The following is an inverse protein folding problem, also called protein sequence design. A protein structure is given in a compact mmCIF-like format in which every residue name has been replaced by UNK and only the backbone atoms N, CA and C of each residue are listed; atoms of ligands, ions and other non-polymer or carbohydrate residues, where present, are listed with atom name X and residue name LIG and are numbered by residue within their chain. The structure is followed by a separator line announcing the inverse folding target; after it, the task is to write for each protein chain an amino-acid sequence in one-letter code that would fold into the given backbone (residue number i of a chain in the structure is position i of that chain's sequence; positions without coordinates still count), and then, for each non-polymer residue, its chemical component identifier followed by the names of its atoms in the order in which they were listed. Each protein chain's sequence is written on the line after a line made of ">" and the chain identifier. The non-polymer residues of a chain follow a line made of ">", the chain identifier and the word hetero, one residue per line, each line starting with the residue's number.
data_IF_838070636397
#
_entry.id   IF_838070636397
#
_cell.length_a   1.000
_cell.length_b   1.000
_cell.length_c   1.000
_cell.angle_alpha   90.00
_cell.angle_beta   90.00
_cell.angle_gamma   90.00
#
_symmetry.space_group_name_H-M   'P 1'
#
loop_
_entity.id
_entity.type
_entity.pdbx_description
1 polymer ?
#
# COMPACT_ATOMS: atom_id res chain seq x y z
N UNK A 1 -4.69 -23.58 19.90
CA UNK A 1 -4.89 -23.26 18.40
C UNK A 1 -3.73 -23.05 17.79
N UNK A 2 -3.40 -23.65 16.79
CA UNK A 2 -2.08 -23.19 15.95
C UNK A 2 -2.75 -22.89 14.34
N UNK A 3 -3.10 -21.92 13.83
CA UNK A 3 -3.73 -21.23 12.80
C UNK A 3 -2.86 -20.99 11.59
N UNK A 4 -1.37 -21.07 11.42
CA UNK A 4 -0.64 -20.36 10.40
C UNK A 4 1.02 -21.62 10.33
N UNK A 5 1.31 -21.66 11.88
CA UNK A 5 2.75 -21.90 12.43
C UNK A 5 2.89 -23.15 11.76
N UNK A 6 2.05 -23.89 11.67
CA UNK A 6 2.29 -25.47 10.93
C UNK A 6 2.08 -25.19 9.81
N UNK A 7 1.38 -24.63 8.73
CA UNK A 7 2.09 -24.52 7.19
C UNK A 7 3.49 -23.65 7.06
N UNK A 8 3.80 -22.67 8.00
CA UNK A 8 4.63 -21.90 7.83
C UNK A 8 5.96 -21.75 8.92
N UNK A 9 6.65 -23.36 8.93
CA UNK A 9 7.11 -24.06 10.22
C UNK A 9 8.79 -23.07 10.38
N UNK A 10 9.21 -22.34 9.06
CA UNK A 10 10.53 -21.51 8.90
C UNK A 10 10.31 -20.01 9.86
N UNK A 11 8.77 -19.54 9.87
CA UNK A 11 8.55 -18.57 10.56
C UNK A 11 8.27 -18.87 11.97
N UNK A 12 9.57 -18.69 12.80
CA UNK A 12 9.43 -19.33 13.83
C UNK A 12 8.84 -18.53 14.85
N UNK A 13 7.78 -18.84 15.93
CA UNK A 13 7.34 -18.35 16.67
C UNK A 13 7.94 -17.88 17.60
N UNK A 14 7.67 -16.55 18.18
CA UNK A 14 8.57 -15.62 19.09
C UNK A 14 9.28 -14.19 19.07
N UNK A 15 9.83 -13.45 19.92
CA UNK A 15 10.46 -12.12 19.43
C UNK A 15 11.01 -11.71 18.56
N UNK A 16 10.13 -10.64 17.64
CA UNK A 16 10.88 -10.09 16.45
C UNK A 16 12.05 -9.02 17.51
N UNK A 17 12.93 -8.11 16.68
CA UNK A 17 13.89 -6.78 18.02
C UNK A 17 12.50 -5.80 17.38
N UNK A 18 12.83 -5.03 18.29
CA UNK A 18 12.29 -3.42 17.54
C UNK A 18 13.19 -2.41 16.97
N UNK A 19 14.71 -3.00 17.48
CA UNK A 19 15.68 -1.84 16.78
C UNK A 19 15.49 -1.38 14.60
N UNK A 20 15.03 -2.21 13.93
CA UNK A 20 14.51 -2.04 12.87
C UNK A 20 13.21 -0.93 12.48
N UNK A 21 12.58 -0.95 13.95
CA UNK A 21 11.45 0.25 14.10
C UNK A 21 11.55 1.44 14.31
N UNK A 22 13.68 1.63 14.81
CA UNK A 22 13.70 3.38 15.23
C UNK A 22 15.46 3.68 15.05
N UNK A 23 15.73 2.79 14.63
CA UNK A 23 17.33 2.63 14.20
C UNK A 23 17.70 4.07 13.08
N UNK A 24 18.67 4.37 13.08
CA UNK A 24 18.36 5.32 11.65
C UNK A 24 19.58 4.71 10.63
N UNK A 25 20.42 3.87 11.41
CA UNK A 25 21.50 3.47 10.91
C UNK A 25 20.87 1.72 9.78
N UNK A 26 19.76 1.22 10.76
CA UNK A 26 19.04 0.75 9.67
C UNK A 26 18.03 1.03 8.71
N UNK A 27 17.82 2.08 8.95
CA UNK A 27 16.98 2.95 7.74
C UNK A 27 17.74 3.38 6.69
N UNK A 28 18.57 4.00 7.00
CA UNK A 28 19.71 3.64 5.67
C UNK A 28 19.96 2.77 4.84
N UNK A 29 20.17 1.58 5.68
CA UNK A 29 20.24 0.12 4.85
C UNK A 29 19.30 0.00 4.75
N UNK A 30 18.02 0.30 4.72
CA UNK A 30 16.89 0.22 4.04
C UNK A 30 16.26 1.15 2.81
N UNK A 31 16.50 2.13 2.73
CA UNK A 31 17.00 3.06 1.38
C UNK A 31 17.89 3.04 0.41
N UNK A 32 19.06 2.22 0.72
CA UNK A 32 19.86 1.45 -0.38
C UNK A 32 19.65 0.05 -0.78
N UNK A 33 19.01 -0.86 0.14
CA UNK A 33 18.98 -2.29 -0.46
C UNK A 33 17.09 -2.84 -0.20
N UNK A 34 16.58 -1.82 0.20
CA UNK A 34 14.98 -2.15 0.34
C UNK A 34 14.05 -1.32 -0.71
N UNK A 35 14.79 0.52 -0.77
CA UNK A 35 13.93 1.16 -1.69
C UNK A 35 14.79 1.78 -2.79
N UNK A 36 16.29 1.75 -2.80
CA UNK A 36 16.57 1.95 -4.23
C UNK A 36 16.62 0.65 -5.41
N UNK A 37 16.66 -0.84 -4.84
CA UNK A 37 16.36 -1.73 -5.42
C UNK A 37 15.35 -2.10 -6.24
N UNK A 38 14.12 -1.62 -5.74
CA UNK A 38 13.14 -2.98 -5.57
C UNK A 38 11.92 -1.61 -6.58
N UNK A 39 11.09 -2.26 -7.29
CA UNK A 39 9.82 -1.60 -8.20
C UNK A 39 9.31 -1.42 -7.28
N UNK A 40 9.09 0.11 -7.44
CA UNK A 40 7.66 0.90 -6.36
C UNK A 40 6.65 1.52 -7.10
N UNK A 41 5.84 0.86 -6.59
CA UNK A 41 4.20 1.52 -6.50
C UNK A 41 4.04 3.14 -6.68
N UNK A 42 3.78 3.54 -8.07
CA UNK A 42 4.00 5.55 -7.69
C UNK A 42 2.58 6.26 -8.49
N UNK A 43 1.50 5.01 -8.84
CA UNK A 43 0.74 5.56 -9.75
C UNK A 43 -0.03 4.75 -10.41
N UNK A 44 -1.21 5.35 -11.18
CA UNK A 44 -2.20 4.70 -11.78
C UNK A 44 -1.80 5.73 -13.20
N UNK A 45 -2.35 4.44 -14.22
CA UNK A 45 -2.20 5.02 -15.45
C UNK A 45 -3.07 6.15 -16.41
N UNK A 46 -4.51 5.84 -15.28
CA UNK A 46 -5.44 6.74 -15.72
C UNK A 46 -5.23 8.09 -15.52
N UNK A 47 -3.75 8.51 -14.71
CA UNK A 47 -3.52 9.62 -14.13
C UNK A 47 -2.54 10.26 -15.18
N UNK A 48 -2.01 9.22 -16.35
CA UNK A 48 -1.46 10.25 -17.01
C UNK A 48 -2.26 9.52 -19.10
N UNK A 49 -3.47 10.01 -18.73
CA UNK A 49 -4.32 9.22 -19.98
C UNK A 49 -3.86 10.27 -21.78
N UNK A 50 -3.12 11.20 -21.53
CA UNK A 50 -2.74 12.02 -22.76
C UNK A 50 -1.38 12.14 -22.75
N UNK A 51 -1.22 11.94 -23.98
CA UNK A 51 0.89 12.28 -24.07
C UNK A 51 0.76 13.96 -23.28
N UNK A 52 2.06 14.43 -23.07
CA UNK A 52 2.95 15.04 -22.12
C UNK A 52 1.85 15.14 -20.69
N UNK A 53 0.85 14.33 -20.11
CA UNK A 53 0.47 14.43 -18.88
C UNK A 53 1.94 13.78 -18.17
N UNK A 54 2.20 14.39 -17.13
CA UNK A 54 2.50 13.83 -16.14
C UNK A 54 2.06 14.28 -14.55
N UNK A 55 2.92 13.47 -13.65
CA UNK A 55 3.07 13.94 -11.79
C UNK A 55 4.53 13.47 -11.68
N UNK A 56 4.09 14.00 -10.60
CA UNK A 56 5.70 14.34 -9.50
C UNK A 56 5.23 13.54 -8.55
N UNK A 57 6.22 12.52 -7.77
CA UNK A 57 6.49 12.17 -6.74
C UNK A 57 7.55 12.67 -5.82
N UNK A 58 7.45 13.35 -4.61
CA UNK A 58 8.93 13.29 -3.58
C UNK A 58 9.35 12.20 -2.47
N UNK A 59 10.05 11.54 -2.74
CA UNK A 59 10.29 10.37 -2.13
C UNK A 59 11.40 10.74 -1.46
N UNK A 60 10.97 10.82 0.16
CA UNK A 60 12.38 11.00 0.94
C UNK A 60 12.88 9.86 0.83
N UNK A 61 12.42 8.80 0.80
CA UNK A 61 13.42 7.75 1.10
C UNK A 61 14.38 7.27 0.26
N UNK A 62 14.32 7.80 -0.72
CA UNK A 62 15.03 7.85 -2.37
C UNK A 62 16.34 9.40 -2.60
N UNK A 63 15.38 10.42 -0.96
CA UNK A 63 16.13 11.39 -1.45
C UNK A 63 16.38 12.45 -2.61
N UNK A 64 14.97 12.04 -3.50
CA UNK A 64 14.62 12.44 -4.64
C UNK A 64 13.48 12.54 -4.97
N UNK A 65 13.51 13.83 -5.49
CA UNK A 65 11.55 13.88 -6.57
C UNK A 65 11.82 13.28 -7.43
N UNK A 66 10.61 12.15 -8.22
CA UNK A 66 10.69 11.76 -9.57
C UNK A 66 9.74 12.51 -10.08
N UNK A 67 9.79 11.98 -11.40
CA UNK A 67 8.07 12.37 -12.02
C UNK A 67 8.10 11.27 -13.62
N UNK A 68 6.66 10.75 -13.33
CA UNK A 68 6.45 10.08 -14.56
C UNK A 68 5.82 10.70 -15.15
N UNK A 69 5.50 10.60 -17.10
CA UNK A 69 5.07 11.21 -17.90
C UNK A 69 4.34 10.55 -18.70
N UNK A 70 3.56 10.54 -19.91
CA UNK A 70 3.62 10.20 -20.95
C UNK A 70 4.21 10.86 -22.44
N UNK A 71 4.88 10.06 -23.08
CA UNK A 71 5.47 10.81 -24.20
C UNK A 71 4.35 10.81 -25.22
N UNK A 72 5.03 11.69 -26.33
CA UNK A 72 4.50 11.77 -27.52
C UNK A 72 3.89 10.07 -28.28
N UNK A 73 5.04 9.56 -28.01
CA UNK A 73 4.91 8.11 -28.76
C UNK A 73 4.02 7.22 -27.82
N UNK A 74 3.43 7.88 -26.86
CA UNK A 74 2.04 6.89 -25.79
C UNK A 74 2.90 6.46 -24.81
N UNK A 75 4.20 6.26 -24.59
CA UNK A 75 4.92 5.74 -24.07
C UNK A 75 5.09 6.03 -22.82
N UNK A 76 5.07 5.18 -21.45
CA UNK A 76 5.53 6.07 -20.31
C UNK A 76 6.95 6.10 -19.92
N UNK A 77 7.30 7.06 -19.24
CA UNK A 77 8.65 7.03 -19.01
C UNK A 77 8.92 7.99 -17.43
N UNK A 78 9.54 7.13 -16.95
CA UNK A 78 10.22 8.53 -15.36
C UNK A 78 11.59 8.73 -15.62
N UNK A 79 11.54 9.75 -14.87
CA UNK A 79 13.04 10.47 -14.39
C UNK A 79 13.18 10.96 -13.46
N UNK A 80 14.11 11.02 -12.55
CA UNK A 80 14.84 12.37 -11.46
C UNK A 80 14.35 13.39 -12.25
N UNK A 81 13.76 14.18 -10.90
CA UNK A 81 12.55 15.52 -11.56
C UNK A 81 14.42 16.55 -10.65
N UNK A 82 15.31 16.61 -11.37
CA UNK A 82 16.35 17.47 -11.28
C UNK A 82 17.73 17.15 -12.70
N UNK A 83 17.27 19.07 -12.60
CA UNK A 83 18.01 19.85 -13.76
C UNK A 83 19.54 19.12 -13.75
N UNK A 84 20.08 18.97 -15.16
CA UNK A 84 21.25 18.36 -15.31
C UNK A 84 22.48 19.21 -15.43
N UNK A 85 22.29 20.49 -15.22
CA UNK A 85 22.82 21.93 -15.52
C UNK A 85 23.49 21.84 -13.45
N UNK A 86 22.17 22.47 -12.84
CA UNK A 86 22.56 22.66 -11.31
C UNK A 86 21.60 22.42 -10.17
N UNK A 87 21.00 20.93 -10.61
CA UNK A 87 20.09 20.10 -9.82
C UNK A 87 18.42 20.37 -9.55
N UNK A 88 17.95 21.95 -9.84
CA UNK A 88 16.80 22.50 -10.00
C UNK A 88 16.10 21.16 -10.59
N UNK A 89 14.83 21.49 -9.35
CA UNK A 89 13.43 20.61 -9.93
C UNK A 89 13.21 21.34 -11.23
N UNK A 90 12.99 20.44 -12.55
CA UNK A 90 12.50 20.72 -14.08
C UNK A 90 11.22 20.84 -14.02
N UNK A 91 10.07 19.92 -13.39
CA UNK A 91 9.23 20.23 -12.87
C UNK A 91 8.39 20.94 -11.70
N UNK A 92 8.04 21.86 -11.35
CA UNK A 92 8.03 22.37 -10.23
C UNK A 92 6.60 22.12 -9.84
N UNK A 93 5.25 21.89 -11.10
CA UNK A 93 4.06 21.45 -10.20
C UNK A 93 4.07 19.72 -9.67
N UNK A 94 2.83 19.35 -9.04
CA UNK A 94 2.65 17.77 -8.58
C UNK A 94 2.71 17.10 -9.99
N UNK A 95 1.35 17.64 -10.62
CA UNK A 95 1.13 17.31 -12.11
C UNK A 95 0.57 18.26 -13.01
N UNK A 96 0.46 18.11 -14.02
CA UNK A 96 -0.13 18.80 -15.14
C UNK A 96 0.22 18.02 -16.44
N UNK A 97 0.12 18.93 -17.45
CA UNK A 97 0.21 18.46 -19.03
C UNK A 97 1.62 19.69 -19.75
N UNK A 98 2.47 18.98 -20.24
CA UNK A 98 3.61 19.34 -20.36
C UNK A 98 3.62 19.59 -22.17
N UNK A 99 4.03 20.48 -22.76
CA UNK A 99 4.21 20.90 -24.46
C UNK A 99 5.02 19.94 -25.55
N UNK A 100 4.94 20.08 -26.40
CA UNK A 100 6.16 19.32 -26.91
C UNK A 100 7.68 18.74 -26.42
N UNK A 101 8.17 20.74 -25.19
CA UNK A 101 9.19 20.47 -24.13
C UNK A 101 8.73 20.86 -23.24
N UNK A 102 9.58 20.61 -22.33
CA UNK A 102 9.85 21.55 -20.86
C UNK A 102 11.03 22.18 -20.84
N UNK A 103 10.74 23.42 -19.18
CA UNK A 103 11.86 23.89 -19.59
C UNK A 103 12.41 24.18 -17.93
N UNK A 104 13.76 24.00 -17.46
CA UNK A 104 13.56 24.05 -16.51
C UNK A 104 13.51 25.65 -15.82
N UNK A 105 12.88 26.24 -14.95
CA UNK A 105 12.59 27.59 -14.57
C UNK A 105 13.76 28.56 -13.85
N UNK A 106 14.53 27.52 -13.47
CA UNK A 106 15.88 28.09 -13.40
C UNK A 106 17.18 29.16 -14.41
N UNK A 107 17.77 28.35 -15.25
CA UNK A 107 18.19 29.02 -16.22
C UNK A 107 18.31 28.39 -17.67
N UNK A 108 16.90 27.93 -17.86
CA UNK A 108 16.15 27.97 -18.92
C UNK A 108 16.79 26.47 -20.09
N UNK A 109 17.04 25.69 -19.30
CA UNK A 109 17.58 24.35 -20.10
C UNK A 109 16.27 23.60 -20.40
N UNK A 110 16.53 23.10 -21.65
CA UNK A 110 15.00 22.65 -22.21
C UNK A 110 15.26 21.29 -22.11
N UNK A 111 14.34 20.59 -22.10
CA UNK A 111 14.11 19.17 -22.57
C UNK A 111 12.76 18.38 -23.24
N UNK A 112 13.01 17.76 -24.60
CA UNK A 112 11.88 17.12 -24.87
C UNK A 112 10.98 16.19 -23.74
N UNK A 113 9.84 15.43 -24.89
CA UNK A 113 9.36 14.09 -23.92
C UNK A 113 10.13 12.95 -24.22
N UNK A 114 11.20 12.68 -24.48
CA UNK A 114 12.39 11.86 -24.39
C UNK A 114 13.24 11.65 -23.25
N UNK A 115 13.12 13.19 -22.73
CA UNK A 115 13.82 13.85 -21.77
C UNK A 115 15.76 14.53 -22.06
N UNK A 116 15.42 14.65 -22.98
CA UNK A 116 16.65 14.43 -23.87
C UNK A 116 17.00 16.22 -23.53
N UNK A 117 18.18 16.83 -23.75
CA UNK A 117 18.68 17.93 -23.43
C UNK A 117 18.35 18.97 -25.00
N UNK A 118 17.43 19.37 -25.63
CA UNK A 118 17.64 20.03 -26.75
C UNK A 118 18.09 21.63 -26.98
N UNK A 119 17.79 21.96 -25.45
CA UNK A 119 17.84 23.37 -26.12
C UNK A 119 18.86 24.19 -24.52
N UNK A 120 20.11 24.83 -24.67
CA UNK A 120 20.61 25.31 -23.37
C UNK A 120 20.61 26.95 -23.74
N UNK A 121 20.79 27.66 -22.79
CA UNK A 121 20.50 29.26 -23.05
C UNK A 121 22.34 29.50 -23.32
N UNK A 122 22.76 30.83 -24.54
CA UNK A 122 24.07 30.71 -24.49
C UNK A 122 24.59 29.52 -24.83
N UNK A 123 24.70 28.47 -25.60
CA UNK A 123 25.33 27.01 -25.66
C UNK A 123 26.49 27.69 -26.26
N UNK A 124 26.97 28.74 -26.63
CA UNK A 124 28.21 29.05 -27.16
C UNK A 124 29.20 29.29 -25.65
N UNK A 125 28.80 29.57 -24.64
CA UNK A 125 29.07 29.93 -24.11
C UNK A 125 30.05 28.74 -22.48
N UNK A 126 29.51 27.60 -23.33
CA UNK A 126 30.00 26.22 -22.76
C UNK A 126 30.95 25.65 -23.54
N UNK A 127 32.25 25.54 -23.09
CA UNK A 127 33.45 24.96 -23.59
C UNK A 127 33.04 23.67 -23.41
N UNK A 128 33.40 22.96 -24.56
CA UNK A 128 33.01 21.47 -24.52
C UNK A 128 31.48 20.47 -23.77
N UNK A 129 30.44 21.71 -24.53
CA UNK A 129 29.35 20.83 -24.59
C UNK A 129 28.61 20.02 -24.85
N UNK A 130 28.82 18.71 -24.37
CA UNK A 130 27.99 17.86 -25.17
C UNK A 130 26.50 17.60 -24.24
N UNK A 131 25.20 17.45 -25.20
CA UNK A 131 24.15 17.66 -25.01
C UNK A 131 23.24 16.24 -24.24
N UNK A 132 23.92 15.33 -25.99
CA UNK A 132 23.63 14.45 -25.70
C UNK A 132 23.91 13.23 -24.41
N UNK A 133 24.85 13.45 -23.75
CA UNK A 133 25.51 13.27 -22.10
C UNK A 133 24.42 13.76 -21.51
N UNK A 134 23.54 15.14 -21.34
CA UNK A 134 22.89 15.71 -20.41
C UNK A 134 21.72 15.99 -20.23
N UNK A 135 20.93 14.86 -20.81
CA UNK A 135 19.48 14.42 -20.81
C UNK A 135 19.51 13.76 -19.27
N UNK A 136 17.90 14.09 -19.31
CA UNK A 136 17.80 13.58 -17.63
C UNK A 136 17.91 12.28 -17.89
N UNK A 137 18.30 11.87 -16.11
CA UNK A 137 18.56 10.78 -15.75
C UNK A 137 17.53 9.96 -15.34
N UNK A 138 17.27 8.64 -16.48
CA UNK A 138 15.67 7.63 -16.38
C UNK A 138 15.76 6.96 -15.42
N UNK A 139 14.47 6.48 -14.99
CA UNK A 139 14.35 5.48 -14.03
C UNK A 139 13.76 4.68 -14.87
N UNK A 140 13.56 3.05 -14.72
CA UNK A 140 12.84 2.36 -15.50
C UNK A 140 11.56 2.38 -14.59
N UNK A 141 10.70 1.87 -15.60
CA UNK A 141 9.50 2.63 -15.34
C UNK A 141 8.44 1.64 -16.12
N UNK A 142 7.75 0.40 -15.96
CA UNK A 142 6.87 -0.55 -16.43
C UNK A 142 5.35 -0.51 -15.56
N UNK A 143 4.12 -1.18 -15.62
CA UNK A 143 2.75 -1.44 -15.90
C UNK A 143 2.60 -2.60 -15.52
N UNK A 144 2.25 -3.32 -14.08
CA UNK A 144 1.32 -4.48 -13.63
C UNK A 144 -0.22 -3.73 -13.39
N UNK A 145 -1.47 -4.35 -14.35
CA UNK A 145 -2.62 -4.15 -14.16
C UNK A 145 -3.31 -2.78 -14.25
N UNK A 146 -2.58 -1.83 -15.03
CA UNK A 146 -2.39 -0.15 -14.96
C UNK A 146 -1.80 0.37 -13.91
N UNK A 147 -1.25 -0.22 -12.80
CA UNK A 147 -0.30 0.39 -11.32
C UNK A 147 0.87 0.65 -12.23
N UNK A 148 1.29 1.75 -12.05
CA UNK A 148 2.84 2.40 -12.56
C UNK A 148 4.21 1.76 -11.34
N UNK A 149 4.84 1.33 -12.03
CA UNK A 149 6.27 0.97 -10.73
C UNK A 149 6.81 1.75 -11.60
N UNK A 150 7.93 2.16 -10.47
CA UNK A 150 9.38 2.89 -10.84
C UNK A 150 10.69 1.95 -10.38
N UNK A 151 11.43 1.78 -10.49
CA UNK A 151 12.87 1.19 -10.12
C UNK A 151 14.09 2.33 -10.36
N UNK A 152 14.44 2.73 -9.16
CA UNK A 152 16.08 3.56 -9.66
C UNK A 152 17.41 3.00 -10.38
N UNK A 153 17.25 1.80 -10.63
CA UNK A 153 17.70 1.18 -11.64
C UNK A 153 17.55 0.79 -12.89
N UNK A 154 18.05 1.79 -13.52
CA UNK A 154 17.04 1.96 -15.03
C UNK A 154 17.31 0.99 -16.15
N UNK A 155 18.25 -0.42 -15.51
CA UNK A 155 18.25 -1.90 -15.99
C UNK A 155 18.39 -2.54 -14.84
N UNK A 156 17.10 -2.77 -13.65
CA UNK A 156 17.01 -3.24 -13.01
C UNK A 156 17.27 -5.05 -13.20
N UNK A 157 17.71 -6.12 -12.03
CA UNK A 157 18.25 -6.98 -12.22
C UNK A 157 16.99 -7.87 -12.55
N UNK A 158 15.92 -7.81 -12.14
CA UNK A 158 14.26 -8.33 -12.76
C UNK A 158 13.51 -7.55 -12.88
N UNK A 159 12.53 -7.74 -13.98
CA UNK A 159 11.47 -6.88 -14.80
C UNK A 159 10.41 -7.63 -13.58
N UNK A 160 9.39 -6.01 -13.82
CA UNK A 160 8.33 -6.06 -13.15
C UNK A 160 7.49 -7.14 -12.95
N UNK A 161 7.27 -7.81 -14.12
CA UNK A 161 6.50 -9.17 -14.53
C UNK A 161 6.85 -9.94 -13.42
N UNK A 162 8.64 -10.62 -13.66
CA UNK A 162 8.82 -11.55 -12.44
C UNK A 162 9.16 -11.00 -11.62
N UNK A 163 9.50 -9.80 -11.00
CA UNK A 163 8.98 -9.09 -9.45
C UNK A 163 7.94 -9.86 -8.86
N UNK A 164 6.28 -9.42 -9.82
CA UNK A 164 5.43 -9.64 -8.82
C UNK A 164 5.27 -11.04 -8.78
N UNK A 165 5.26 -11.93 -10.20
CA UNK A 165 5.27 -13.32 -9.85
C UNK A 165 4.11 -14.23 -10.47
N UNK A 166 3.63 -15.17 -10.74
CA UNK A 166 2.56 -15.65 -10.88
C UNK A 166 1.99 -15.45 -10.03
N UNK A 167 2.12 -16.41 -8.97
CA UNK A 167 1.13 -16.74 -7.99
C UNK A 167 0.50 -15.53 -7.16
N UNK A 168 1.72 -14.13 -7.11
CA UNK A 168 0.44 -12.86 -6.61
C UNK A 168 -0.70 -12.51 -7.76
N UNK A 169 0.36 -12.66 -9.40
CA UNK A 169 -0.56 -12.35 -10.74
C UNK A 169 -1.84 -13.01 -10.28
N UNK A 170 -1.80 -14.29 -9.76
CA UNK A 170 -2.96 -14.94 -9.97
C UNK A 170 -3.95 -14.64 -9.01
N UNK A 171 -3.66 -14.26 -7.56
CA UNK A 171 -4.44 -13.36 -6.63
C UNK A 171 -5.73 -12.22 -7.44
N UNK A 172 -4.50 -11.32 -8.11
CA UNK A 172 -5.70 -10.52 -8.28
C UNK A 172 -6.77 -10.07 -10.34
N UNK A 173 -6.24 -11.71 -10.66
CA UNK A 173 -6.31 -11.88 -12.24
C UNK A 173 -7.71 -11.72 -12.67
N UNK A 174 -8.48 -11.24 -13.17
CA UNK A 174 -9.71 -10.74 -13.98
C UNK A 174 -10.29 -9.98 -12.96
N UNK A 175 -9.60 -9.07 -11.94
CA UNK A 175 -10.02 -7.97 -11.34
C UNK A 175 -10.27 -6.89 -11.97
N UNK A 176 -11.51 -6.10 -12.47
CA UNK A 176 -11.54 -5.08 -13.61
C UNK A 176 -10.59 -3.89 -12.82
N UNK A 177 -9.19 -3.35 -12.49
CA UNK A 177 -9.01 -2.38 -12.03
C UNK A 177 -8.89 -1.13 -13.22
N UNK A 178 -9.18 -1.76 -14.69
CA UNK A 178 -8.99 -0.77 -16.26
C UNK A 178 -10.28 0.08 -16.09
N UNK A 179 -10.49 1.61 -15.44
CA UNK A 179 -11.18 2.33 -15.80
C UNK A 179 -11.65 2.38 -14.75
N UNK A 180 -11.43 2.20 -13.80
CA UNK A 180 -11.82 2.65 -12.22
C UNK A 180 -10.97 4.21 -11.85
N UNK A 181 -11.97 4.84 -11.60
CA UNK A 181 -11.98 6.60 -11.49
C UNK A 181 -11.08 6.76 -9.80
N UNK A 182 -10.50 7.31 -9.73
CA UNK A 182 -9.93 7.91 -8.50
C UNK A 182 -10.94 8.96 -7.61
N UNK A 183 -11.27 8.51 -7.09
CA UNK A 183 -12.62 9.28 -6.23
C UNK A 183 -12.13 10.17 -4.99
N UNK A 184 -11.48 9.37 -4.13
CA UNK A 184 -10.75 10.26 -3.32
C UNK A 184 -9.21 9.76 -2.82
N UNK A 185 -8.40 10.76 -2.30
CA UNK A 185 -6.87 10.35 -1.77
C UNK A 185 -7.23 10.92 -0.22
N UNK A 186 -6.70 10.16 0.75
CA UNK A 186 -6.38 10.78 2.30
C UNK A 186 -4.79 10.74 2.17
N UNK A 187 -3.89 11.85 2.63
CA UNK A 187 -2.82 11.54 3.01
C UNK A 187 -2.57 11.80 4.27
N UNK A 188 -1.98 10.98 5.28
CA UNK A 188 -1.23 11.27 6.17
C UNK A 188 0.01 11.48 6.47
N UNK A 189 1.10 12.18 7.34
CA UNK A 189 2.30 12.04 7.92
C UNK A 189 2.19 11.70 9.30
N UNK A 190 2.72 10.46 9.71
CA UNK A 190 2.49 10.12 11.32
C UNK A 190 4.26 9.99 11.83
N UNK A 191 4.27 9.77 13.38
CA UNK A 191 5.58 9.55 13.91
C UNK A 191 5.69 8.02 13.89
N UNK A 192 5.21 7.35 12.89
CA UNK A 192 5.67 5.38 13.32
C UNK A 192 6.30 5.30 12.17
N UNK A 193 6.81 4.12 12.25
CA UNK A 193 8.08 3.55 11.56
C UNK A 193 7.10 2.90 9.80
N UNK A 194 7.53 2.80 8.84
CA UNK A 194 6.53 2.22 8.13
C UNK A 194 6.38 0.98 7.97
N UNK A 195 7.26 0.40 8.44
CA UNK A 195 6.97 -1.11 8.43
C UNK A 195 5.66 -1.42 9.46
N UNK A 196 5.87 -0.67 10.49
CA UNK A 196 4.83 -0.78 11.78
C UNK A 196 3.53 -0.41 11.00
N UNK A 197 3.41 0.77 10.18
CA UNK A 197 2.08 1.11 9.41
C UNK A 197 1.68 0.37 8.80
N UNK A 198 2.90 -0.34 7.57
CA UNK A 198 2.23 -1.54 6.93
C UNK A 198 1.96 -3.08 7.46
N UNK A 199 2.72 -3.21 8.85
CA UNK A 199 1.95 -3.99 9.58
C UNK A 199 0.93 -4.69 10.13
N UNK A 200 0.30 -3.31 10.36
CA UNK A 200 -1.11 -3.02 11.35
C UNK A 200 -2.12 -3.52 9.97
N UNK A 201 -1.91 -3.46 8.77
CA UNK A 201 -3.19 -4.31 7.94
C UNK A 201 -2.52 -5.36 7.35
N UNK A 202 -1.52 -6.03 7.81
CA UNK A 202 -1.23 -7.56 7.71
C UNK A 202 -1.25 -8.51 9.35
N UNK A 203 -2.47 -7.80 10.08
CA UNK A 203 -2.88 -8.89 11.69
C UNK A 203 -4.20 -8.34 11.52
N UNK A 204 -5.14 -9.06 11.69
CA UNK A 204 -6.47 -8.97 11.98
C UNK A 204 -6.78 -8.92 13.46
N UNK A 205 -5.61 -9.11 14.70
CA UNK A 205 -5.86 -9.19 15.84
C UNK A 205 -6.13 -7.57 16.77
N UNK A 206 -5.57 -6.47 16.26
CA UNK A 206 -6.01 -5.73 16.80
C UNK A 206 -7.58 -5.53 16.75
N UNK A 207 -8.15 -5.46 15.39
CA UNK A 207 -9.57 -4.91 15.25
C UNK A 207 -10.36 -5.60 15.99
N UNK A 208 -10.28 -6.78 17.08
CA UNK A 208 -11.18 -5.92 18.08
C UNK A 208 -11.79 -5.23 19.39
N UNK A 209 -10.17 -4.55 19.31
CA UNK A 209 -10.20 -3.45 20.40
C UNK A 209 -10.29 -2.08 19.58
N UNK A 210 -9.74 -2.21 18.44
CA UNK A 210 -9.67 -0.52 17.61
C UNK A 210 -10.86 -0.47 17.09
N UNK A 211 -11.17 -1.38 16.30
CA UNK A 211 -12.47 -0.90 15.42
C UNK A 211 -13.86 -1.22 16.10
N UNK A 212 -13.88 -1.29 17.27
CA UNK A 212 -15.39 -1.53 18.13
C UNK A 212 -16.50 -0.74 17.56
N UNK A 213 -15.93 0.56 16.90
CA UNK A 213 -17.49 1.11 16.60
C UNK A 213 -17.59 1.44 15.06
N UNK A 214 -16.48 0.54 14.74
CA UNK A 214 -16.73 1.11 13.11
C UNK A 214 -16.56 -0.20 12.11
N UNK A 215 -16.32 -1.36 12.62
CA UNK A 215 -15.79 -3.00 12.32
C UNK A 215 -16.28 -3.78 13.56
N UNK A 216 -17.03 -3.56 14.51
CA UNK A 216 -18.41 -4.23 15.47
C UNK A 216 -19.45 -4.38 14.73
N UNK A 217 -19.88 -5.34 15.33
CA UNK A 217 -21.28 -5.91 14.38
C UNK A 217 -20.92 -6.43 13.14
N UNK A 218 -20.03 -6.36 12.35
CA UNK A 218 -19.86 -7.69 11.63
C UNK A 218 -19.66 -8.98 12.31
N UNK A 219 -19.81 -9.10 13.80
CA UNK A 219 -20.13 -10.34 14.68
C UNK A 219 -18.64 -10.57 15.34
N UNK A 220 -17.92 -9.65 15.56
CA UNK A 220 -16.66 -9.98 15.64
C UNK A 220 -16.28 -9.76 17.34
N UNK A 221 -16.54 -8.42 18.00
CA UNK A 221 -16.37 -7.08 18.90
C UNK A 221 -17.45 -7.95 19.81
N UNK A 222 -18.61 -8.33 19.89
CA UNK A 222 -19.20 -8.33 21.23
C UNK A 222 -18.73 -9.57 21.94
N UNK A 223 -18.33 -10.26 21.57
CA UNK A 223 -17.58 -11.42 22.27
C UNK A 223 -16.62 -11.03 23.45
N UNK A 224 -15.44 -10.71 22.35
CA UNK A 224 -14.34 -10.47 23.30
C UNK A 224 -14.18 -9.33 24.17
N UNK A 225 -15.70 -8.24 24.83
CA UNK A 225 -15.54 -7.55 25.39
C UNK A 225 -16.93 -8.28 26.43
N UNK A 226 -17.40 -9.39 26.37
CA UNK A 226 -18.13 -10.20 27.18
C UNK A 226 -17.08 -10.89 28.13
N UNK A 227 -16.04 -11.47 27.14
CA UNK A 227 -14.85 -11.94 27.91
C UNK A 227 -13.99 -11.23 29.12
N UNK A 228 -13.94 -9.85 28.38
CA UNK A 228 -13.00 -9.11 28.48
C UNK A 228 -13.55 -8.68 29.92
N UNK A 229 -15.00 -7.82 30.06
CA UNK A 229 -15.80 -7.78 31.15
C UNK A 229 -15.80 -8.48 32.27
N UNK A 230 -15.91 -10.18 31.92
CA UNK A 230 -15.83 -11.22 32.95
C UNK A 230 -14.19 -10.89 33.59
N UNK A 231 -13.68 -11.07 33.01
CA UNK A 231 -12.48 -11.01 33.23
C UNK A 231 -11.64 -10.10 34.55
N UNK A 232 -12.26 -8.38 33.84
CA UNK A 232 -12.48 -7.64 34.75
C UNK A 232 -12.70 -7.34 36.06
N UNK A 233 -14.16 -8.21 35.87
CA UNK A 233 -14.85 -8.64 37.28
C UNK A 233 -14.47 -9.90 38.02
N UNK A 234 -13.31 -10.13 37.52
CA UNK A 234 -12.29 -11.94 38.20
C UNK A 234 -13.85 -12.98 37.94
N UNK A 235 -14.66 -12.87 37.51
CA UNK A 235 -15.43 -14.03 36.57
C UNK A 235 -14.97 -14.80 35.95
N UNK A 236 -15.36 -15.95 35.62
CA UNK A 236 -15.12 -17.42 34.27
C UNK A 236 -15.57 -16.17 33.47
N UNK A 237 -15.52 -16.51 32.19
CA UNK A 237 -16.10 -16.22 31.23
C UNK A 237 -17.74 -16.96 30.95
N UNK A 238 -18.70 -16.45 30.31
CA UNK A 238 -19.95 -17.04 30.37
C UNK A 238 -19.51 -18.13 29.11
N UNK A 239 -20.08 -19.29 29.20
CA UNK A 239 -20.33 -20.50 28.51
C UNK A 239 -21.38 -19.75 27.07
N UNK A 240 -20.32 -19.53 26.33
CA UNK A 240 -21.28 -19.16 24.54
C UNK A 240 -21.00 -20.45 24.09
N UNK A 241 -22.70 -20.78 23.83
CA UNK A 241 -22.97 -21.49 22.34
C UNK A 241 -22.63 -21.69 21.11
N UNK A 242 -21.94 -22.86 20.86
CA UNK A 242 -21.37 -23.12 18.99
C UNK A 242 -21.11 -21.99 18.38
N UNK A 243 -20.21 -21.19 18.47
CA UNK A 243 -19.52 -20.29 18.04
C UNK A 243 -18.81 -20.62 16.80
N UNK A 244 -19.00 -21.12 15.19
CA UNK A 244 -18.52 -21.92 14.55
C UNK A 244 -16.85 -20.46 14.01
N UNK A 245 -16.95 -19.41 14.80
CA UNK A 245 -16.04 -17.98 13.81
C UNK A 245 -15.42 -17.74 15.02
N UNK A 246 -14.84 -18.47 15.97
CA UNK A 246 -13.93 -18.23 17.23
C UNK A 246 -12.93 -17.03 16.68
N UNK A 247 -12.48 -16.64 15.62
CA UNK A 247 -11.10 -15.97 15.59
C UNK A 247 -11.11 -14.35 14.65
N UNK A 248 -10.63 -13.52 15.35
CA UNK A 248 -9.86 -12.17 15.25
C UNK A 248 -8.88 -12.52 14.13
N UNK A 249 -8.63 -13.30 13.32
CA UNK A 249 -7.47 -13.62 12.37
C UNK A 249 -8.15 -13.96 11.29
N UNK A 250 -7.08 -13.61 9.83
CA UNK A 250 -7.44 -13.79 8.86
C UNK A 250 -8.17 -15.29 8.74
N UNK A 251 -9.16 -15.30 7.36
CA UNK A 251 -9.67 -16.72 7.19
C UNK A 251 -8.71 -17.47 6.38
N UNK A 252 -7.76 -16.61 5.64
CA UNK A 252 -6.44 -17.84 5.03
C UNK A 252 -5.24 -16.49 5.13
N UNK A 253 -3.97 -17.20 4.75
CA UNK A 253 -2.68 -16.02 4.43
C UNK A 253 -1.95 -17.14 3.82
N UNK A 254 -1.47 -16.02 2.69
CA UNK A 254 -0.94 -17.10 1.74
C UNK A 254 0.39 -15.75 1.25
N UNK A 255 1.69 -16.47 1.43
CA UNK A 255 3.05 -15.75 1.36
C UNK A 255 3.35 -16.00 -0.12
N UNK A 256 4.24 -15.22 -0.87
CA UNK A 256 4.41 -15.67 -2.17
C UNK A 256 6.49 -14.58 -2.03
N UNK A 257 6.96 -15.18 -1.76
CA UNK A 257 8.83 -14.52 -1.57
C UNK A 257 8.31 -13.50 -0.95
N UNK A 258 8.36 -12.20 -1.80
CA UNK A 258 8.22 -10.75 -1.19
C UNK A 258 6.90 -10.38 -0.70
N UNK A 259 5.66 -10.90 -1.49
CA UNK A 259 4.38 -10.62 -1.39
C UNK A 259 3.89 -11.29 -0.60
N UNK A 260 2.80 -10.53 -0.20
CA UNK A 260 2.11 -11.85 0.61
C UNK A 260 0.27 -11.46 0.35
N UNK A 261 -0.40 -12.00 0.61
CA UNK A 261 -2.38 -11.98 0.63
C UNK A 261 -2.86 -12.55 2.08
N UNK A 262 -3.51 -12.02 2.23
CA UNK A 262 -4.49 -12.42 3.67
C UNK A 262 -6.05 -12.05 3.11
N UNK A 263 -7.02 -12.86 3.73
CA UNK A 263 -8.19 -12.89 3.03
C UNK A 263 -8.95 -12.44 4.90
N UNK A 264 -9.49 -11.58 4.97
CA UNK A 264 -10.26 -11.10 6.04
C UNK A 264 -11.64 -11.50 5.81
N UNK A 265 -12.51 -12.15 6.94
CA UNK A 265 -13.79 -12.12 7.18
C UNK A 265 -14.44 -11.44 6.85
N UNK A 266 -15.83 -11.58 6.52
CA UNK A 266 -16.80 -10.90 6.01
C UNK A 266 -18.27 -10.94 7.19
N UNK A 267 -18.70 -11.97 7.23
CA UNK A 267 -19.94 -12.24 7.92
C UNK A 267 -19.97 -13.50 8.73
N UNK A 268 -20.29 -13.26 10.24
CA UNK A 268 -20.34 -14.36 11.01
C UNK A 268 -21.84 -14.53 11.06
N UNK A 269 -22.27 -15.52 10.44
CA UNK A 269 -23.79 -16.50 10.45
C UNK A 269 -24.82 -15.15 10.16
N UNK A 270 -25.97 -16.47 9.47
CA UNK A 270 -27.33 -15.89 9.00
C UNK A 270 -28.12 -15.03 9.94
N UNK A 271 -27.94 -14.88 11.24
CA UNK A 271 -29.03 -14.18 12.12
C UNK A 271 -28.61 -12.84 12.55
N UNK A 272 -27.38 -12.46 12.49
CA UNK A 272 -26.89 -11.31 13.14
C UNK A 272 -27.34 -10.17 12.36
N UNK A 273 -28.07 -9.20 12.33
CA UNK A 273 -28.31 -8.18 11.81
C UNK A 273 -27.39 -7.18 11.99
N UNK A 274 -27.01 -6.23 10.52
CA UNK A 274 -26.14 -5.40 10.31
C UNK A 274 -27.13 -4.24 10.65
N UNK A 275 -26.08 -3.57 11.08
CA UNK A 275 -26.29 -1.72 11.58
C UNK A 275 -27.49 -1.23 9.92
N UNK A 276 -28.05 -0.82 10.44
CA UNK A 276 -29.13 -0.40 9.25
C UNK A 276 -28.94 0.63 8.06
N UNK A 277 -27.59 1.09 8.30
CA UNK A 277 -26.75 2.03 7.72
C UNK A 277 -26.08 1.07 6.55
N UNK A 278 -25.09 -0.20 7.25
CA UNK A 278 -24.69 -1.39 6.31
C UNK A 278 -25.47 -2.15 5.94
N UNK A 279 -26.61 -2.43 6.37
CA UNK A 279 -27.83 -3.33 5.47
C UNK A 279 -28.11 -2.38 4.63
N UNK A 280 -28.28 -1.01 4.45
CA UNK A 280 -29.23 -0.56 3.09
C UNK A 280 -27.65 -0.39 2.42
N UNK A 281 -26.53 -0.23 2.19
CA UNK A 281 -25.79 -0.18 1.44
C UNK A 281 -25.49 -1.13 1.04
N UNK A 282 -25.18 -2.34 1.43
CA UNK A 282 -25.02 -3.88 1.06
C UNK A 282 -26.31 -4.26 0.45
N UNK A 283 -27.60 -3.52 -0.03
CA UNK A 283 -28.43 -3.81 -0.97
C UNK A 283 -28.44 -3.20 -2.07
N UNK A 284 -27.35 -2.11 -2.12
CA UNK A 284 -27.40 -1.55 -3.79
C UNK A 284 -25.43 -1.71 -4.28
N UNK A 285 -24.48 -2.05 -3.25
CA UNK A 285 -23.48 -2.54 -3.08
C UNK A 285 -23.25 -3.97 -4.40
N UNK A 286 -22.58 -4.03 -5.36
CA UNK A 286 -22.06 -5.42 -6.20
C UNK A 286 -21.80 -6.13 -5.25
N UNK A 287 -22.71 -7.35 -5.11
CA UNK A 287 -21.92 -8.45 -4.57
C UNK A 287 -20.52 -8.97 -5.16
N UNK A 288 -19.92 -9.10 -4.42
CA UNK A 288 -18.76 -10.23 -4.85
C UNK A 288 -19.13 -11.97 -5.82
N UNK A 289 -19.84 -12.05 -4.65
CA UNK A 289 -20.62 -13.62 -5.12
C UNK A 289 -21.94 -13.60 -6.41
N UNK A 290 -21.99 -12.49 -6.82
CA UNK A 290 -22.58 -12.15 -7.71
C UNK A 290 -22.48 -11.56 -9.21
N UNK A 291 -20.90 -11.24 -8.85
CA UNK A 291 -20.31 -10.82 -10.21
C UNK A 291 -19.28 -11.71 -10.84
N UNK A 292 -19.11 -11.35 -12.28
CA UNK A 292 -18.89 -12.69 -13.38
C UNK A 292 -17.02 -12.11 -12.82
N UNK A 293 -16.83 -11.51 -12.25
CA UNK A 293 -15.15 -11.07 -12.03
C UNK A 293 -14.14 -11.66 -11.14
N UNK A 294 -13.34 -12.00 -11.47
CA UNK A 294 -12.04 -12.70 -10.97
C UNK A 294 -10.87 -12.18 -9.87
N UNK A 295 -10.57 -12.20 -8.97
CA UNK A 295 -9.66 -11.91 -8.82
C UNK A 295 -10.11 -11.08 -7.05
N UNK A 296 -11.00 -11.76 -6.43
CA UNK A 296 -12.00 -11.85 -5.63
C UNK A 296 -12.03 -13.30 -4.99
N UNK A 297 -11.78 -13.55 -3.76
CA UNK A 297 -12.29 -14.83 -2.56
C UNK A 297 -11.42 -15.90 -3.58
N UNK A 298 -10.23 -15.23 -3.96
CA UNK A 298 -9.60 -17.12 -5.00
C UNK A 298 -9.18 -18.16 -4.53
N UNK A 299 -9.31 -18.44 -3.23
CA UNK A 299 -9.18 -19.30 -2.32
C UNK A 299 -10.84 -19.80 -1.63
N UNK A 300 -12.09 -19.00 -2.06
CA UNK A 300 -13.09 -19.55 -1.38
C UNK A 300 -13.28 -19.94 -0.49
N UNK A 301 -13.04 -18.77 0.59
CA UNK A 301 -13.18 -18.91 1.76
C UNK A 301 -14.14 -19.02 2.34
N UNK A 302 -14.82 -19.49 2.77
CA UNK A 302 -16.59 -19.41 2.98
C UNK A 302 -16.98 -18.22 3.67
N UNK A 303 -15.85 -17.91 4.71
CA UNK A 303 -16.63 -16.53 5.72
C UNK A 303 -15.98 -15.21 5.06
N UNK A 304 -15.73 -15.07 3.80
CA UNK A 304 -14.62 -13.99 3.08
C UNK A 304 -15.29 -12.77 3.50
N UNK A 305 -14.82 -11.65 3.81
CA UNK A 305 -15.06 -10.19 3.54
C UNK A 305 -14.56 -9.19 2.39
N UNK A 306 -12.83 -9.40 2.75
CA UNK A 306 -12.36 -9.14 1.41
C UNK A 306 -10.90 -9.50 1.45
N UNK A 307 -10.16 -9.32 0.45
CA UNK A 307 -8.77 -9.75 0.64
C UNK A 307 -7.80 -8.48 0.46
N UNK A 308 -7.05 -8.49 0.85
CA UNK A 308 -5.71 -7.64 0.91
C UNK A 308 -4.41 -8.23 0.71
N UNK A 309 -3.34 -7.66 -0.55
CA UNK A 309 -2.65 -8.25 -1.47
C UNK A 309 -1.17 -6.91 -0.96
N UNK A 310 -0.28 -7.28 0.00
CA UNK A 310 0.97 -6.19 0.03
C UNK A 310 1.48 -6.65 -0.98
N UNK A 311 1.69 -5.26 -1.68
CA UNK A 311 3.01 -5.34 -2.94
C UNK A 311 4.25 -5.04 -1.93
N UNK A 312 5.42 -5.56 -1.85
CA UNK A 312 6.58 -5.27 -1.37
C UNK A 312 7.35 -3.94 -2.10
N UNK A 313 7.93 -2.67 -2.02
CA UNK A 313 8.10 -2.85 -0.31
C UNK A 313 6.99 -1.97 -0.03
N UNK A 314 6.35 -1.28 -0.67
CA UNK A 314 5.65 0.45 -0.46
C UNK A 314 4.00 -0.15 -0.33
N UNK A 315 3.04 -1.00 -0.78
CA UNK A 315 1.81 -0.82 -1.36
C UNK A 315 0.77 -1.90 -0.89
N UNK A 316 -0.08 -2.13 -0.21
CA UNK A 316 -1.16 -2.77 -0.41
C UNK A 316 -2.59 -2.38 -1.22
N UNK A 317 -2.92 -3.41 -1.44
CA UNK A 317 -4.30 -3.67 -2.34
C UNK A 317 -5.60 -3.79 -1.50
N UNK A 318 -6.27 -3.40 -0.72
CA UNK A 318 -7.60 -3.94 -0.42
C UNK A 318 -8.88 -3.86 -1.21
N UNK A 319 -9.26 -4.97 -1.34
CA UNK A 319 -10.55 -5.44 -2.39
C UNK A 319 -11.36 -5.91 -2.04
N UNK A 320 -12.54 -5.45 -1.65
CA UNK A 320 -13.81 -6.41 -1.35
C UNK A 320 -14.50 -6.09 -2.24
N UNK A 321 -14.73 -5.66 -3.15
CA UNK A 321 -16.06 -5.75 -4.59
C UNK A 321 -15.21 -5.29 -5.50
N UNK A 322 -15.64 -5.81 -6.66
CA UNK A 322 -15.26 -6.10 -7.92
C UNK A 322 -14.99 -4.42 -9.04
N UNK A 323 -16.13 -3.17 -7.72
CA UNK A 323 -16.82 -2.05 -8.46
C UNK A 323 -15.54 -1.05 -7.65
N UNK A 324 -14.52 -1.30 -6.68
CA UNK A 324 -13.94 -0.53 -6.24
C UNK A 324 -12.82 -0.75 -5.04
N UNK A 325 -11.50 -0.51 -4.62
CA UNK A 325 -10.44 -1.04 -4.01
C UNK A 325 -10.20 0.18 -3.22
N UNK A 326 -9.09 -0.29 -2.29
CA UNK A 326 -7.97 0.74 -1.76
C UNK A 326 -7.05 0.14 -1.88
N UNK A 327 -6.10 1.66 -2.42
CA UNK A 327 -4.43 1.31 -2.49
C UNK A 327 -3.91 1.76 -1.56
N UNK A 328 -3.58 1.31 -0.48
CA UNK A 328 -2.50 2.13 0.66
C UNK A 328 -1.28 2.03 0.36
N UNK A 329 -0.41 3.28 0.15
CA UNK A 329 1.00 3.54 0.13
C UNK A 329 1.56 3.85 1.65
N UNK A 330 2.64 3.32 1.61
CA UNK A 330 3.71 3.48 2.67
C UNK A 330 4.56 4.24 2.25
N UNK A 331 4.79 5.15 2.70
CA UNK A 331 6.47 6.25 2.08
C UNK A 331 7.02 6.87 3.44
N UNK A 332 8.33 6.00 3.94
CA UNK A 332 9.18 6.89 4.44
C UNK A 332 9.82 7.67 4.40
N UNK A 333 9.70 8.51 5.57
CA UNK A 333 9.81 9.79 5.77
C UNK A 333 11.25 9.64 6.67
N UNK A 334 11.73 9.09 7.25
CA UNK A 334 13.25 8.63 8.42
C UNK A 334 12.69 7.80 9.26
N UNK A 335 13.60 6.85 9.60
CA UNK A 335 13.60 5.75 10.65
C UNK A 335 12.20 5.71 11.45
N UNK A 336 11.55 6.70 11.88
CA UNK A 336 10.38 7.08 13.08
C UNK A 336 9.11 7.72 12.21
N UNK A 337 9.15 7.97 11.16
CA UNK A 337 8.23 8.91 10.33
C UNK A 337 7.62 8.28 9.18
N UNK A 338 6.53 8.54 8.77
CA UNK A 338 6.01 7.64 7.53
C UNK A 338 4.74 8.86 6.97
N UNK A 339 5.32 8.55 5.58
CA UNK A 339 3.98 8.98 5.43
C UNK A 339 2.54 7.97 4.46
N UNK A 340 1.43 8.19 4.77
CA UNK A 340 0.72 7.16 4.49
C UNK A 340 -0.30 8.28 3.46
N UNK A 341 -0.49 7.21 2.27
CA UNK A 341 -1.36 7.50 0.87
C UNK A 341 -2.79 6.34 0.83
N UNK A 342 -3.90 7.01 0.85
CA UNK A 342 -4.79 6.17 0.98
C UNK A 342 -5.93 6.94 -0.42
N UNK A 343 -5.83 5.78 -1.47
CA UNK A 343 -6.37 6.16 -2.64
C UNK A 343 -7.37 5.23 -2.87
N UNK A 344 -8.82 5.51 -2.97
CA UNK A 344 -10.25 4.80 -3.21
C UNK A 344 -10.09 4.97 -4.86
N UNK A 345 -10.46 3.80 -5.46
CA UNK A 345 -10.50 3.98 -6.53
C UNK A 345 -11.86 3.12 -6.53
N UNK A 346 -12.94 3.61 -7.82
CA UNK A 346 -13.69 2.95 -8.34
C UNK A 346 -14.47 2.89 -10.03
N UNK A 347 -15.05 1.91 -10.13
CA UNK A 347 -16.11 2.31 -11.32
C UNK A 347 -17.22 3.30 -11.18
N UNK A 348 -17.60 3.81 -12.51
CA UNK A 348 -18.16 5.15 -11.86
C UNK A 348 -19.73 4.30 -11.78
N UNK A 349 -20.59 4.75 -10.55
CA UNK A 349 -21.86 4.34 -10.40
C UNK A 349 -22.84 4.72 -11.55
N UNK A 350 -23.94 3.66 -11.40
CA UNK A 350 -24.47 3.16 -12.73
C UNK A 350 -26.23 4.00 -11.98
N UNK A 351 -26.21 4.10 -10.34
CA UNK A 351 -27.10 4.25 -10.21
C UNK A 351 -27.25 5.12 -8.99
N UNK A 352 -28.01 6.31 -8.45
CA UNK A 352 -28.13 7.34 -7.04
C UNK A 352 -27.75 6.07 -5.63
N UNK A 353 -28.40 4.62 -6.07
CA UNK A 353 -28.37 3.57 -4.96
C UNK A 353 -26.80 3.17 -4.74
N UNK A 354 -26.10 2.81 -6.20
CA UNK A 354 -24.71 2.66 -6.02
C UNK A 354 -23.97 3.67 -5.61
N UNK A 355 -23.94 5.11 -6.04
CA UNK A 355 -23.48 6.36 -5.78
C UNK A 355 -23.31 6.07 -3.91
N UNK A 356 -24.62 6.04 -3.41
CA UNK A 356 -24.48 6.57 -2.27
C UNK A 356 -23.81 5.09 -1.22
N UNK A 357 -24.36 3.68 -1.66
CA UNK A 357 -23.15 2.67 -0.66
C UNK A 357 -21.63 3.00 -1.16
N UNK A 358 -21.21 3.54 -2.60
CA UNK A 358 -19.75 3.55 -2.18
C UNK A 358 -19.15 4.87 -1.66
N UNK A 359 -20.03 5.85 -1.95
CA UNK A 359 -19.63 7.24 -0.41
C UNK A 359 -19.97 6.61 0.71
N UNK A 360 -20.76 5.55 1.15
CA UNK A 360 -20.84 5.13 2.74
C UNK A 360 -19.77 4.36 2.63
N UNK A 361 -18.91 3.15 2.23
CA UNK A 361 -17.47 2.24 2.31
C UNK A 361 -16.67 3.39 2.42
N UNK A 362 -16.83 4.32 1.46
CA UNK A 362 -15.43 5.62 1.29
C UNK A 362 -15.70 5.60 2.95
N UNK A 363 -16.46 6.73 3.27
CA UNK A 363 -16.61 6.87 4.85
C UNK A 363 -16.03 6.31 5.56
N UNK A 364 -17.14 5.24 6.05
CA UNK A 364 -16.27 3.53 6.70
C UNK A 364 -15.30 3.52 7.18
N UNK A 365 -14.74 3.47 5.86
CA UNK A 365 -12.79 3.01 5.42
C UNK A 365 -12.03 3.83 6.04
N UNK A 366 -12.36 5.15 5.58
CA UNK A 366 -11.98 6.45 5.87
C UNK A 366 -11.63 6.43 7.80
N UNK A 367 -12.61 6.09 8.52
CA UNK A 367 -12.67 5.94 9.60
C UNK A 367 -12.00 4.79 10.26
N UNK A 368 -11.75 3.58 9.80
CA UNK A 368 -11.01 2.84 10.12
C UNK A 368 -9.89 3.05 10.14
N UNK A 369 -9.40 3.64 8.60
CA UNK A 369 -7.56 3.71 8.65
C UNK A 369 -7.63 5.21 9.81
N UNK A 370 -8.81 5.98 10.16
CA UNK A 370 -8.05 6.87 11.54
C UNK A 370 -8.07 6.45 12.99
N UNK A 371 -8.58 5.15 13.25
CA UNK A 371 -8.83 4.51 14.55
C UNK A 371 -7.20 3.68 14.02
N UNK A 372 -6.93 3.24 13.01
CA UNK A 372 -5.00 2.55 12.85
C UNK A 372 -4.60 3.38 13.13
N UNK A 373 -4.43 4.88 12.90
CA UNK A 373 -3.31 5.41 12.57
C UNK A 373 -2.96 6.10 14.06
N UNK A 374 -4.78 6.33 14.44
CA UNK A 374 -4.50 6.90 16.45
C UNK A 374 -3.47 6.31 17.42
N UNK A 375 -3.69 4.65 16.29
CA UNK A 375 -2.73 3.61 17.91
C UNK A 375 -1.61 3.64 17.34
N UNK A 376 -1.24 3.98 16.37
CA UNK A 376 0.30 3.69 16.39
C UNK A 376 1.31 4.70 16.42
N UNK A 377 1.73 5.73 16.39
CA UNK A 377 2.21 6.74 17.47
C UNK A 377 2.36 6.67 18.51
N UNK A 378 1.29 6.77 19.41
CA UNK A 378 1.88 6.38 20.40
C UNK A 378 2.83 4.95 21.02
N UNK A 379 2.72 3.78 20.38
CA UNK A 379 3.31 2.49 20.18
C UNK A 379 4.49 2.75 19.69
N UNK A 380 4.45 3.60 18.97
CA UNK A 380 6.10 3.71 17.96
C UNK A 380 6.70 4.60 19.18
N UNK A 381 6.19 5.84 19.98
CA UNK A 381 7.42 6.38 20.74
C UNK A 381 7.48 5.73 21.90
N UNK A 382 7.04 4.70 22.20
CA UNK A 382 7.38 3.66 23.26
C UNK A 382 8.92 2.72 22.96
N UNK A 383 9.70 2.53 21.79
CA UNK A 383 10.13 1.51 21.00
C UNK A 383 11.16 2.33 22.03
N UNK A 384 11.68 3.31 22.14
CA UNK A 384 12.81 4.01 22.21
C UNK A 384 12.94 4.03 24.05
N UNK A 385 11.82 4.08 24.62
CA UNK A 385 11.82 4.06 26.50
C UNK A 385 12.65 2.89 26.83
N UNK A 386 12.87 1.59 25.87
CA UNK A 386 13.66 0.92 25.88
C UNK A 386 12.86 -0.32 27.53
N UNK A 387 11.40 -0.47 27.70
CA UNK A 387 10.71 -0.56 28.50
C UNK A 387 10.31 -2.02 27.64
N UNK A 388 10.45 -1.64 25.96
CA UNK A 388 10.04 -3.39 24.84
C UNK A 388 11.30 -3.69 24.76
N UNK A 389 11.60 -4.70 24.53
CA UNK A 389 12.81 -5.65 24.55
C UNK A 389 12.63 -6.30 23.18
N UNK A 390 11.77 -6.40 22.58
CA UNK A 390 11.27 -7.29 21.54
C UNK A 390 9.48 -7.22 21.25
N UNK A 391 8.98 -7.44 20.41
CA UNK A 391 7.46 -7.55 19.97
C UNK A 391 7.23 -8.98 19.82
N UNK A 392 6.32 -9.60 20.98
CA UNK A 392 5.68 -10.53 20.99
C UNK A 392 4.69 -10.98 19.97
N UNK A 393 5.10 -10.94 18.60
CA UNK A 393 4.03 -11.98 17.24
C UNK A 393 3.54 -13.13 17.81
N UNK A 394 1.82 -13.08 17.69
CA UNK A 394 0.64 -14.35 17.70
C UNK A 394 1.14 -15.28 16.27
N UNK A 395 0.70 -15.96 16.63
CA UNK A 395 -0.09 -16.69 15.14
C UNK A 395 -0.64 -15.99 14.27
N UNK A 396 -1.45 -14.94 14.74
CA UNK A 396 -2.62 -14.34 13.23
C UNK A 396 -1.46 -13.56 12.73
N UNK A 397 -0.01 -13.09 13.16
CA UNK A 397 0.55 -12.17 12.44
C UNK A 397 1.67 -12.69 12.04
N UNK A 398 1.52 -13.91 11.19
CA UNK A 398 2.69 -14.51 10.34
C UNK A 398 3.14 -13.39 9.25
N UNK A 399 2.29 -12.83 8.68
CA UNK A 399 1.94 -11.85 7.78
C UNK A 399 3.41 -10.96 8.01
N UNK A 400 3.23 -10.40 9.73
CA UNK A 400 3.79 -9.29 10.09
C UNK A 400 5.31 -10.15 10.20
N UNK A 401 5.16 -11.09 10.79
CA UNK A 401 6.92 -12.03 10.78
C UNK A 401 7.51 -12.14 9.84
N UNK A 402 6.82 -12.52 8.29
CA UNK A 402 7.18 -12.59 7.16
C UNK A 402 7.50 -11.58 6.80
N UNK A 403 7.08 -9.97 7.08
CA UNK A 403 7.35 -9.08 6.67
C UNK A 403 8.75 -8.18 6.98
N UNK A 404 8.99 -9.04 8.35
CA UNK A 404 10.29 -8.56 9.07
C UNK A 404 11.60 -9.49 8.51
N UNK A 405 11.33 -11.09 8.32
CA UNK A 405 12.37 -11.54 7.79
C UNK A 405 12.81 -10.85 6.65
N UNK A 406 11.71 -10.79 5.73
CA UNK A 406 12.03 -10.34 4.12
C UNK A 406 12.84 -9.20 4.10
N UNK A 407 12.59 -8.07 4.95
CA UNK A 407 13.12 -7.01 5.26
C UNK A 407 14.80 -7.06 5.53
N UNK A 408 14.74 -7.72 6.79
CA UNK A 408 15.79 -8.29 7.66
C UNK A 408 17.20 -8.89 6.36
N UNK A 409 16.64 -9.98 5.50
CA UNK A 409 17.31 -10.60 4.48
C UNK A 409 17.94 -9.73 3.37
N UNK A 410 17.01 -8.53 3.48
CA UNK A 410 17.40 -7.86 2.29
C UNK A 410 18.32 -6.09 3.02
N UNK A 411 18.29 -5.82 3.97
CA UNK A 411 18.81 -5.13 4.72
C UNK A 411 20.27 -5.77 5.65
N UNK A 412 20.70 -6.81 6.35
CA UNK A 412 21.49 -7.40 6.60
C UNK A 412 22.44 -8.26 5.46
N UNK A 413 21.50 -8.44 4.19
CA UNK A 413 22.41 -9.13 2.94
C UNK A 413 23.91 -8.89 2.87
N UNK A 414 25.33 -9.16 2.32
CA UNK A 414 26.45 -8.60 2.98
C UNK A 414 26.55 -8.08 1.47
#
# INVERSE_FOLDING_TARGET
>A
MRLFSDTYTDLKPGTVPIEPYYSEDYYRREQQRVFRGQWLMVGRVEQLAQPGDYFNKDLAVLESSVFVMRGDDGKLRAFHNSCRHRGNRVLAKSCGKLGKAFTCGFHGWTYDLSGSLIRVPDEECFTDLHKDELGLRGLACDTWNGFIFINTDPRPRESLTAFIGKEMDAQVAGFPFAGMELAATYEVELGANWKFLAEAYQEAYHVIAVHKDTVADRGTVSRWEVERRAALRGEAPPALPDDPTPGHHFSSVRLFDRHRSMSVFGKPKSDHQLPPAIDLCARFAPSPTRSDYGGLNTHKDASWGADLHFLFPNTELLMVTPTWYLQLGFWPVNAQRSRMEVNFYRQPPRTAGELLAMEYFEANFRDIVREDVAALEPAQAMFRSGATSGLWLSDQEIPARHSFEVIDRHVRAD
#
